data_IF_779182681394
#
_entry.id   IF_779182681394
#
_cell.length_a   1.000
_cell.length_b   1.000
_cell.length_c   1.000
_cell.angle_alpha   90.00
_cell.angle_beta   90.00
_cell.angle_gamma   90.00
#
_symmetry.space_group_name_H-M   'P 1'
#
loop_
_entity.id
_entity.type
_entity.pdbx_description
1 polymer ?
#
# COMPACT_ATOMS: atom_id res chain seq x y z
N UNK A 1 14.32 -16.87 8.72
CA UNK A 1 14.25 -15.68 7.73
C UNK A 1 13.34 -15.50 6.97
N UNK A 2 12.02 -14.20 6.81
CA UNK A 2 11.04 -13.72 6.43
C UNK A 2 11.78 -12.99 5.16
N UNK A 3 11.67 -13.80 4.07
CA UNK A 3 11.54 -13.01 2.86
C UNK A 3 10.14 -12.43 2.71
N UNK A 4 10.17 -11.17 3.25
CA UNK A 4 9.02 -10.52 3.11
C UNK A 4 9.03 -10.25 1.32
N UNK A 5 7.74 -11.27 1.36
CA UNK A 5 7.25 -11.47 -0.51
C UNK A 5 7.11 -9.92 -1.42
N UNK A 6 6.88 -9.21 -0.36
CA UNK A 6 6.68 -7.92 -0.63
C UNK A 6 7.90 -7.79 -1.60
N UNK A 7 8.93 -7.59 -0.54
CA UNK A 7 10.35 -7.45 -1.19
C UNK A 7 11.31 -7.74 -2.25
N UNK A 8 10.86 -9.52 -2.44
CA UNK A 8 12.31 -9.99 -3.24
C UNK A 8 11.67 -10.93 -4.44
N UNK A 9 10.29 -10.65 -4.80
CA UNK A 9 9.59 -10.98 -6.19
C UNK A 9 9.16 -10.22 -7.41
N UNK A 10 8.80 -8.93 -6.68
CA UNK A 10 7.06 -8.70 -7.02
C UNK A 10 7.23 -6.99 -8.40
N UNK A 11 7.15 -7.12 -9.32
CA UNK A 11 7.34 -5.82 -9.97
C UNK A 11 6.70 -4.65 -9.95
N UNK A 12 7.14 -3.61 -10.14
CA UNK A 12 6.35 -2.31 -9.46
C UNK A 12 5.02 -2.32 -9.83
N UNK A 13 4.68 -3.10 -11.28
CA UNK A 13 3.33 -3.26 -11.88
C UNK A 13 2.60 -3.84 -10.87
N UNK A 14 3.07 -5.12 -10.24
CA UNK A 14 1.93 -6.17 -9.55
C UNK A 14 2.20 -4.78 -8.29
N UNK A 15 3.07 -4.64 -7.54
CA UNK A 15 2.60 -4.05 -6.64
C UNK A 15 1.53 -2.83 -6.92
N UNK A 16 1.79 -1.92 -7.89
CA UNK A 16 0.66 -1.22 -7.93
C UNK A 16 -1.07 -1.63 -7.43
N UNK A 17 -1.25 -2.77 -8.80
CA UNK A 17 -2.09 -3.98 -8.85
C UNK A 17 -2.51 -4.06 -6.73
N UNK A 18 -1.59 -4.39 -6.10
CA UNK A 18 -1.84 -4.96 -4.21
C UNK A 18 -2.85 -3.65 -4.15
N UNK A 19 -2.11 -2.15 -3.92
CA UNK A 19 -1.95 -1.28 -3.63
C UNK A 19 -3.97 -0.89 -4.18
N UNK A 20 -4.05 -0.95 -5.57
CA UNK A 20 -5.14 -0.52 -6.23
C UNK A 20 -6.55 -1.58 -5.31
N UNK A 21 -6.11 -3.17 -5.40
CA UNK A 21 -7.13 -3.82 -4.84
C UNK A 21 -7.38 -3.67 -3.37
N UNK A 22 -6.52 -3.21 -2.18
CA UNK A 22 -6.79 -2.84 -0.88
C UNK A 22 -7.79 -1.90 -0.95
N UNK A 23 -7.53 -0.79 -2.04
CA UNK A 23 -7.89 -0.10 -1.87
C UNK A 23 -9.78 -0.03 -2.51
N UNK A 24 -9.98 -0.54 -3.78
CA UNK A 24 -11.45 -1.06 -4.42
C UNK A 24 -11.80 -2.20 -2.98
N UNK A 25 -10.80 -3.01 -2.21
CA UNK A 25 -11.34 -3.83 -0.92
C UNK A 25 -12.00 -2.62 0.38
N UNK A 26 -11.73 -1.13 0.11
CA UNK A 26 -11.97 -0.60 1.28
C UNK A 26 -10.85 -0.99 2.68
N UNK A 27 -9.74 -1.44 1.91
CA UNK A 27 -8.60 -1.72 3.05
C UNK A 27 -7.72 -0.49 3.46
N UNK A 28 -7.66 0.36 2.61
CA UNK A 28 -6.62 1.61 2.42
C UNK A 28 -7.49 2.68 1.56
N UNK A 29 -6.82 3.80 2.03
CA UNK A 29 -7.46 5.21 1.26
C UNK A 29 -6.20 6.24 1.21
N UNK A 30 -6.51 7.03 0.18
CA UNK A 30 -5.06 8.31 0.13
C UNK A 30 -5.41 9.03 0.98
N UNK A 31 -4.67 10.09 1.53
CA UNK A 31 -4.86 11.34 2.61
C UNK A 31 -5.80 12.16 1.93
N UNK A 32 -6.63 13.47 2.27
CA UNK A 32 -7.18 14.13 1.76
C UNK A 32 -6.65 14.98 0.64
N UNK A 33 -7.38 15.35 -0.86
CA UNK A 33 -6.24 15.94 -1.60
C UNK A 33 -5.73 17.56 -1.27
N UNK A 34 -6.52 17.78 -0.30
CA UNK A 34 -7.29 19.13 0.28
C UNK A 34 -7.25 20.75 -0.98
N UNK A 35 -6.93 21.63 -0.69
CA UNK A 35 -7.94 22.62 -1.84
C UNK A 35 -6.69 22.66 -3.19
N UNK A 36 -5.39 21.86 -3.40
CA UNK A 36 -4.53 22.14 -4.39
C UNK A 36 -4.74 20.75 -4.97
N UNK A 37 -5.23 20.31 -6.05
CA UNK A 37 -4.85 18.85 -6.33
C UNK A 37 -3.81 18.64 -6.90
N UNK A 38 -3.18 17.34 -5.52
CA UNK A 38 -2.36 16.64 -5.45
C UNK A 38 -2.10 15.42 -6.42
N UNK A 39 -0.89 14.72 -7.26
CA UNK A 39 -0.81 13.48 -7.50
C UNK A 39 -1.28 12.42 -6.60
N UNK A 40 -1.53 11.29 -7.64
CA UNK A 40 -1.86 10.31 -6.28
C UNK A 40 -0.43 9.67 -6.14
N UNK A 41 0.41 9.68 -6.76
CA UNK A 41 1.75 9.19 -6.22
C UNK A 41 2.27 9.85 -4.77
N UNK A 42 2.31 11.39 -4.99
CA UNK A 42 2.49 11.75 -3.51
C UNK A 42 1.49 12.40 -2.69
N UNK A 43 0.48 11.68 -2.65
CA UNK A 43 -0.27 11.12 -1.32
C UNK A 43 0.04 10.38 -0.44
N UNK A 44 -0.12 10.17 0.82
CA UNK A 44 0.17 9.46 1.57
C UNK A 44 -0.97 8.11 1.79
N UNK A 45 -0.65 6.65 2.13
CA UNK A 45 -1.56 5.85 1.85
C UNK A 45 -1.80 5.72 3.32
N UNK A 46 -3.27 5.70 3.43
CA UNK A 46 -3.98 5.61 5.23
C UNK A 46 -4.65 3.88 5.28
N UNK A 47 -4.05 3.47 6.53
CA UNK A 47 -5.16 2.52 6.54
C UNK A 47 -6.52 2.82 7.28
N UNK A 48 -7.86 1.86 6.50
CA UNK A 48 -8.70 2.24 6.83
C UNK A 48 -9.77 0.82 7.34
N UNK A 49 -9.17 -0.04 7.30
CA UNK A 49 -9.72 -1.15 7.49
C UNK A 49 -8.59 -2.18 7.67
N UNK A 50 -7.89 -3.10 8.85
CA UNK A 50 -7.30 -4.43 9.09
C UNK A 50 -8.06 -5.88 9.04
N UNK A 51 -9.38 -5.59 8.79
CA UNK A 51 -9.43 -6.46 8.63
C UNK A 51 -9.21 -7.78 7.53
N UNK A 52 -8.57 -9.20 7.58
CA UNK A 52 -8.26 -9.73 6.43
C UNK A 52 -9.06 -9.53 5.31
N UNK A 53 -8.64 -9.91 4.18
CA UNK A 53 -8.81 -9.91 3.08
C UNK A 53 -9.27 -11.37 2.07
N UNK A 54 -8.50 -12.71 2.95
CA UNK A 54 -8.28 -13.78 2.62
C UNK A 54 -7.55 -13.97 1.48
N UNK A 55 -6.83 -13.36 0.95
CA UNK A 55 -5.44 -12.70 -0.52
C UNK A 55 -4.12 -12.93 0.63
N UNK A 56 -3.47 -14.00 0.64
CA UNK A 56 -2.47 -13.93 1.44
C UNK A 56 -1.37 -12.96 1.13
N UNK A 57 -1.36 -12.26 -0.39
CA UNK A 57 -0.54 -11.17 -0.37
C UNK A 57 -0.90 -9.73 -0.37
N UNK A 58 -2.09 -9.99 -0.17
CA UNK A 58 -3.10 -8.79 0.24
C UNK A 58 -2.74 -8.45 1.56
N UNK A 59 -2.45 -9.48 2.60
CA UNK A 59 -2.68 -9.43 4.11
C UNK A 59 -1.42 -9.26 4.33
N UNK A 60 -0.11 -9.65 3.58
CA UNK A 60 0.67 -9.28 4.04
C UNK A 60 1.18 -7.58 3.78
N UNK A 61 0.56 -7.11 2.14
CA UNK A 61 0.66 -6.06 2.47
C UNK A 61 0.11 -4.83 3.16
N UNK A 62 -1.20 -5.17 3.45
CA UNK A 62 -1.68 -4.89 4.63
C UNK A 62 -1.32 -4.53 6.34
N UNK A 63 -0.20 -5.67 6.57
CA UNK A 63 0.58 -5.56 7.81
C UNK A 63 1.78 -4.70 7.42
N UNK A 64 2.30 -4.69 6.73
CA UNK A 64 3.51 -3.77 6.36
C UNK A 64 2.89 -2.32 6.27
N UNK A 65 1.63 -1.82 5.15
CA UNK A 65 0.84 -0.56 5.54
C UNK A 65 0.98 0.07 7.26
N UNK A 66 0.24 -1.26 8.14
CA UNK A 66 -0.14 -0.39 9.37
C UNK A 66 1.04 -0.79 10.17
N UNK A 67 1.93 -1.35 9.61
CA UNK A 67 3.15 -1.16 10.93
C UNK A 67 4.07 -0.17 10.60
N UNK A 68 4.12 0.72 9.65
CA UNK A 68 4.96 1.89 9.29
C UNK A 68 4.76 3.26 9.63
N UNK A 69 4.67 3.50 10.64
CA UNK A 69 4.37 4.91 10.97
C UNK A 69 5.92 5.91 11.01
N UNK A 70 5.88 7.28 10.25
CA UNK A 70 4.35 7.58 9.93
C UNK A 70 4.35 7.13 8.27
N UNK A 71 2.82 7.32 7.73
CA UNK A 71 2.06 6.99 6.41
C UNK A 71 3.05 7.40 5.82
N UNK A 72 3.29 6.87 4.33
CA UNK A 72 4.81 6.85 3.52
C UNK A 72 3.77 7.11 2.18
N UNK A 73 3.77 7.77 1.33
CA UNK A 73 3.47 8.22 -0.10
C UNK A 73 3.15 7.08 -0.72
N UNK A 74 1.90 7.03 -1.74
CA UNK A 74 2.22 5.70 -2.72
C UNK A 74 3.36 5.23 -3.76
N UNK A 75 4.12 6.62 -4.29
CA UNK A 75 5.73 6.17 -4.62
C UNK A 75 6.09 5.58 -3.91
N UNK A 76 6.39 5.46 -2.69
CA UNK A 76 7.36 5.04 -1.44
C UNK A 76 7.08 3.56 -1.38
N UNK A 77 5.93 2.87 -1.40
CA UNK A 77 5.59 2.01 -1.67
C UNK A 77 5.22 0.61 -3.40
N UNK A 78 6.14 1.54 -4.09
CA UNK A 78 5.90 0.92 -5.10
C UNK A 78 7.78 0.85 -5.64
N UNK A 79 8.22 1.80 -4.86
CA UNK A 79 9.43 2.30 -5.15
C UNK A 79 10.39 1.52 -4.34
N UNK A 80 10.50 1.89 -3.51
CA UNK A 80 11.60 1.34 -2.11
C UNK A 80 11.49 0.06 -1.75
N UNK A 81 10.99 -0.90 -2.56
CA UNK A 81 10.93 -2.68 -1.86
C UNK A 81 10.99 -3.41 -3.38
N UNK A 82 11.69 -2.54 -4.11
CA UNK A 82 11.84 -3.47 -5.65
C UNK A 82 13.15 -3.69 -5.35
#
# INVERSE_FOLDING_TARGET
>A
GYTSFWNDCISSGLRGCILAELGLRGRVELEKAGMRKRSLLSRKLLVKNDAPTGDVLLDEALKHLKDYEPPEPVQNWIEYLS
#
